data_IF_330744472405
#
_entry.id   IF_330744472405
#
_cell.length_a   1.000
_cell.length_b   1.000
_cell.length_c   1.000
_cell.angle_alpha   90.00
_cell.angle_beta   90.00
_cell.angle_gamma   90.00
#
_symmetry.space_group_name_H-M   'P 1'
#
loop_
_entity.id
_entity.type
_entity.pdbx_description
1 polymer ?
#
# COMPACT_ATOMS: atom_id res chain seq x y z
N UNK A 1 -15.74 22.56 -4.62
CA UNK A 1 -15.54 22.10 -3.31
C UNK A 1 -15.64 20.94 -2.93
N UNK A 2 -16.46 20.03 -3.60
CA UNK A 2 -16.67 18.38 -2.51
C UNK A 2 -15.55 17.31 -3.53
N UNK A 3 -15.80 17.65 -5.04
CA UNK A 3 -14.44 16.75 -5.52
C UNK A 3 -13.10 17.01 -5.26
N UNK A 4 -12.48 18.18 -5.22
CA UNK A 4 -11.25 18.67 -4.06
C UNK A 4 -11.17 17.88 -3.11
N UNK A 5 -12.43 17.59 -2.06
CA UNK A 5 -11.71 17.19 -0.44
C UNK A 5 -11.61 15.45 -0.89
N UNK A 6 -12.29 14.98 -2.07
CA UNK A 6 -12.33 13.74 -2.24
C UNK A 6 -11.06 13.34 -2.59
N UNK A 7 -10.28 14.27 -3.43
CA UNK A 7 -9.14 13.91 -4.36
C UNK A 7 -7.95 14.07 -3.20
N UNK A 8 -8.30 15.20 -2.15
CA UNK A 8 -7.23 15.50 -1.16
C UNK A 8 -6.80 14.30 -0.13
N UNK A 9 -8.34 13.96 0.41
CA UNK A 9 -8.45 12.69 1.06
C UNK A 9 -8.27 11.31 0.32
N UNK A 10 -8.51 11.07 -0.65
CA UNK A 10 -8.20 9.75 -1.54
C UNK A 10 -6.37 9.44 -1.72
N UNK A 11 -5.68 10.89 -2.15
CA UNK A 11 -4.62 11.35 -2.19
C UNK A 11 -3.59 10.83 -0.91
N UNK A 12 -4.08 11.68 0.58
CA UNK A 12 -3.60 11.44 1.90
C UNK A 12 -3.75 9.95 2.34
N UNK A 13 -4.55 9.36 1.84
CA UNK A 13 -4.82 7.83 2.49
C UNK A 13 -3.66 6.73 1.51
N UNK A 14 -3.87 7.00 0.14
CA UNK A 14 -2.68 6.78 -0.79
C UNK A 14 -1.45 6.78 -0.26
N UNK A 15 -0.69 7.83 0.24
CA UNK A 15 0.61 8.35 0.46
C UNK A 15 0.32 7.64 1.61
N UNK A 16 -0.16 7.63 2.49
CA UNK A 16 0.06 6.42 4.06
C UNK A 16 -0.41 5.01 4.09
N UNK A 17 -1.20 4.92 2.97
CA UNK A 17 -0.81 3.44 2.89
C UNK A 17 0.38 3.02 1.76
N UNK A 18 1.35 3.66 0.75
CA UNK A 18 2.59 4.19 0.42
C UNK A 18 3.61 3.97 1.70
N UNK A 19 3.33 4.54 2.81
CA UNK A 19 4.73 4.46 3.76
C UNK A 19 4.35 3.38 4.49
N UNK A 20 3.04 2.97 5.22
CA UNK A 20 3.04 1.36 5.65
C UNK A 20 3.73 0.57 4.25
N UNK A 21 3.40 0.69 3.47
CA UNK A 21 3.58 -0.52 2.25
C UNK A 21 5.48 -0.93 2.41
N UNK A 22 5.99 0.45 2.34
CA UNK A 22 7.47 0.45 2.77
C UNK A 22 7.76 -0.06 4.36
N UNK A 23 7.30 0.25 5.09
CA UNK A 23 7.27 -0.10 6.83
C UNK A 23 7.51 -1.73 6.89
N UNK A 24 6.55 -2.38 5.66
CA UNK A 24 5.89 -3.52 5.78
C UNK A 24 7.63 -3.68 5.02
N UNK A 25 7.93 -3.67 4.42
CA UNK A 25 8.78 -3.88 3.64
C UNK A 25 10.20 -4.18 4.59
N UNK A 26 10.69 -2.96 5.23
CA UNK A 26 11.76 -2.90 6.07
C UNK A 26 11.52 -3.84 7.31
N UNK A 27 10.45 -3.88 8.10
CA UNK A 27 9.97 -4.84 9.20
C UNK A 27 10.48 -6.32 9.17
N UNK A 28 11.44 -6.59 10.08
CA UNK A 28 12.26 -7.94 10.19
C UNK A 28 10.74 -8.67 11.05
N UNK A 29 9.71 -8.51 11.10
CA UNK A 29 8.78 -8.93 11.48
C UNK A 29 7.57 -9.58 10.23
N UNK A 30 7.99 -10.22 9.74
CA UNK A 30 6.75 -10.71 8.51
C UNK A 30 6.68 -12.28 8.87
N UNK A 31 7.09 -13.14 10.11
CA UNK A 31 7.03 -14.48 10.80
C UNK A 31 8.04 -14.61 11.68
N UNK A 32 7.17 -14.85 12.79
CA UNK A 32 7.58 -14.85 14.53
C UNK A 32 7.47 -16.62 14.76
N UNK A 33 8.47 -16.84 15.15
CA UNK A 33 8.63 -18.63 15.77
C UNK A 33 9.15 -18.91 17.16
N UNK A 34 8.40 -19.18 17.83
CA UNK A 34 9.03 -19.44 19.23
C UNK A 34 9.20 -20.73 19.87
N UNK A 35 10.69 -21.60 19.72
CA UNK A 35 11.22 -22.34 20.05
C UNK A 35 10.84 -22.52 21.63
N UNK A 36 9.62 -23.53 21.39
CA UNK A 36 9.55 -23.80 23.34
C UNK A 36 9.51 -25.69 23.28
N UNK A 37 10.77 -25.99 22.95
CA UNK A 37 10.69 -27.50 22.77
C UNK A 37 11.16 -27.81 24.55
N UNK A 38 10.57 -29.26 25.48
CA UNK A 38 11.01 -29.42 26.18
C UNK A 38 12.56 -29.93 26.22
N UNK A 39 13.46 -29.86 25.10
CA UNK A 39 14.67 -30.60 25.54
C UNK A 39 15.87 -29.86 24.05
N UNK A 40 15.66 -28.62 24.43
CA UNK A 40 16.98 -27.61 23.73
C UNK A 40 16.89 -26.61 25.29
N UNK A 41 18.52 -26.54 25.27
CA UNK A 41 18.84 -25.96 26.40
C UNK A 41 19.01 -24.37 26.16
N UNK A 42 18.33 -24.06 25.46
CA UNK A 42 18.20 -22.62 24.93
C UNK A 42 16.87 -22.09 24.17
N UNK A 43 16.33 -21.17 24.93
CA UNK A 43 14.95 -21.03 24.70
C UNK A 43 14.89 -19.93 23.31
N UNK A 44 15.22 -19.76 22.66
CA UNK A 44 15.29 -18.69 21.06
C UNK A 44 13.64 -18.57 20.17
N UNK A 45 14.01 -17.18 20.16
CA UNK A 45 12.71 -16.75 19.14
C UNK A 45 13.18 -16.30 17.78
N UNK A 46 12.74 -16.80 16.89
CA UNK A 46 13.49 -16.53 15.12
C UNK A 46 12.20 -15.61 14.60
N UNK A 47 12.90 -14.17 14.51
CA UNK A 47 12.12 -13.34 14.14
C UNK A 47 12.40 -13.33 12.29
N UNK A 48 11.47 -13.85 11.33
CA UNK A 48 12.32 -14.12 9.93
C UNK A 48 11.28 -12.71 9.60
N UNK A 49 12.44 -11.46 8.82
CA UNK A 49 11.70 -10.37 8.01
C UNK A 49 12.07 -10.99 6.46
N UNK A 50 11.86 -9.97 5.56
CA UNK A 50 11.50 -10.29 4.23
C UNK A 50 13.54 -9.96 3.53
N UNK A 51 14.24 -9.26 4.17
CA UNK A 51 15.02 -8.87 3.97
C UNK A 51 16.26 -9.05 5.40
N UNK A 52 15.82 -9.27 6.06
CA UNK A 52 17.34 -9.82 7.38
C UNK A 52 16.57 -11.16 8.15
N UNK A 53 16.96 -11.67 9.11
CA UNK A 53 16.42 -12.79 9.99
C UNK A 53 17.48 -12.39 11.55
N UNK A 54 16.31 -11.99 12.57
CA UNK A 54 16.72 -12.09 14.07
C UNK A 54 16.71 -13.34 15.13
N UNK A 55 17.50 -13.20 15.62
CA UNK A 55 17.43 -14.19 17.08
C UNK A 55 17.46 -13.66 17.89
N UNK A 56 16.42 -13.98 19.04
CA UNK A 56 16.38 -13.76 20.03
C UNK A 56 16.61 -14.78 21.13
N UNK A 57 18.24 -14.61 21.55
CA UNK A 57 18.21 -15.86 22.36
C UNK A 57 18.26 -15.73 23.89
N UNK A 58 18.11 -16.45 24.59
CA UNK A 58 17.55 -16.40 26.33
C UNK A 58 18.60 -15.48 27.05
N UNK A 59 20.07 -15.75 26.53
CA UNK A 59 21.38 -15.05 26.86
C UNK A 59 21.09 -13.98 27.29
N UNK A 60 20.41 -12.58 26.27
CA UNK A 60 20.21 -11.62 26.22
C UNK A 60 21.11 -10.72 24.63
N UNK A 61 21.79 -11.73 23.82
CA UNK A 61 22.00 -11.31 22.72
C UNK A 61 21.05 -11.06 21.59
N UNK A 62 21.25 -10.37 20.87
CA UNK A 62 20.14 -9.95 19.67
C UNK A 62 21.22 -10.17 18.36
N UNK A 63 20.80 -11.53 17.78
CA UNK A 63 22.09 -11.39 16.56
C UNK A 63 20.60 -11.60 15.28
N UNK A 64 20.69 -10.28 14.59
CA UNK A 64 20.37 -10.41 13.27
C UNK A 64 21.63 -10.25 11.97
N UNK A 65 21.03 -11.69 11.46
CA UNK A 65 21.64 -12.14 10.00
C UNK A 65 20.77 -11.31 8.99
N UNK A 66 21.79 -10.48 7.92
CA UNK A 66 20.91 -10.59 6.50
C UNK A 66 21.59 -11.67 5.83
N UNK A 67 20.42 -12.39 4.95
CA UNK A 67 20.65 -13.43 3.88
C UNK A 67 21.93 -13.11 3.33
N UNK A 68 23.03 -13.80 3.57
CA UNK A 68 24.39 -13.67 2.79
C UNK A 68 24.27 -14.40 1.38
N UNK A 69 23.13 -14.50 0.90
CA UNK A 69 22.63 -15.59 -0.40
C UNK A 69 21.18 -15.14 -0.66
N UNK A 70 21.25 -14.49 -1.67
CA UNK A 70 19.77 -14.44 -2.60
C UNK A 70 19.50 -15.87 -3.48
N UNK A 71 20.33 -16.99 -3.81
CA UNK A 71 20.28 -17.98 -3.86
C UNK A 71 20.40 -19.36 -2.99
N UNK A 72 20.33 -19.29 -1.97
CA UNK A 72 19.83 -20.14 -0.98
C UNK A 72 18.26 -20.24 -0.06
N UNK A 73 17.52 -18.63 -0.62
CA UNK A 73 16.11 -18.49 -0.16
C UNK A 73 15.48 -19.48 -0.70
N UNK A 74 14.16 -19.78 0.22
CA UNK A 74 13.07 -20.27 -0.43
C UNK A 74 12.34 -19.79 -1.53
N UNK A 75 11.93 -20.04 -3.11
CA UNK A 75 11.49 -19.46 -4.31
C UNK A 75 10.28 -18.65 -3.81
N UNK A 76 9.53 -18.75 -2.68
CA UNK A 76 8.43 -17.99 -2.30
C UNK A 76 8.92 -16.68 -1.65
N UNK A 77 9.56 -16.63 -0.62
CA UNK A 77 10.25 -15.93 -0.18
C UNK A 77 11.31 -14.69 -1.22
N UNK A 78 11.98 -15.35 -2.19
CA UNK A 78 12.07 -14.25 -3.03
C UNK A 78 11.24 -13.65 -4.15
N UNK A 79 10.07 -14.35 -4.27
CA UNK A 79 8.33 -13.54 -5.70
C UNK A 79 7.99 -13.01 -4.34
N UNK A 80 8.15 -13.23 -3.15
CA UNK A 80 7.28 -12.01 -1.98
C UNK A 80 7.76 -11.17 -1.93
N UNK A 81 9.57 -10.83 -2.67
CA UNK A 81 10.05 -9.34 -2.39
C UNK A 81 9.83 -8.99 -3.73
N UNK A 82 10.14 -9.53 -4.82
CA UNK A 82 9.88 -9.04 -5.95
C UNK A 82 8.51 -8.09 -6.46
N UNK A 83 7.54 -9.30 -5.25
CA UNK A 83 6.32 -8.35 -5.39
C UNK A 83 5.93 -7.01 -4.65
N UNK A 84 6.32 -7.28 -3.70
CA UNK A 84 6.08 -5.91 -2.39
C UNK A 84 6.95 -4.68 -2.94
N UNK A 85 8.62 -4.94 -3.90
CA UNK A 85 9.36 -3.63 -4.40
C UNK A 85 8.57 -3.47 -5.51
N UNK A 86 7.79 -4.09 -6.22
CA UNK A 86 7.38 -3.63 -7.83
C UNK A 86 6.23 -3.19 -7.02
N UNK A 87 5.60 -3.21 -6.17
CA UNK A 87 4.24 -2.84 -5.61
C UNK A 87 4.50 -1.41 -5.08
N UNK A 88 5.91 -1.33 -4.26
CA UNK A 88 6.07 -0.15 -3.67
C UNK A 88 6.52 1.11 -5.29
N UNK A 89 7.11 0.78 -5.96
CA UNK A 89 7.42 1.56 -7.21
C UNK A 89 6.31 1.99 -7.93
N UNK A 90 5.04 1.13 -8.26
CA UNK A 90 3.89 1.39 -8.42
C UNK A 90 3.36 2.24 -8.01
N UNK A 91 2.98 2.45 -7.13
CA UNK A 91 2.82 3.20 -5.89
C UNK A 91 3.51 4.61 -5.74
N UNK A 92 4.77 4.52 -5.79
CA UNK A 92 5.84 6.07 -6.01
C UNK A 92 5.14 6.68 -7.32
N UNK A 93 5.20 5.57 -8.82
CA UNK A 93 4.69 6.32 -9.70
C UNK A 93 3.41 6.84 -9.78
N UNK A 94 2.29 6.04 -9.40
CA UNK A 94 1.03 6.64 -9.34
C UNK A 94 1.17 7.98 -8.22
N UNK A 95 2.12 8.32 -7.15
CA UNK A 95 2.07 9.26 -6.35
C UNK A 95 2.57 10.47 -7.24
N UNK A 96 3.64 10.29 -7.61
CA UNK A 96 3.84 11.53 -9.09
C UNK A 96 3.04 11.87 -10.11
N UNK A 97 2.25 10.56 -10.69
CA UNK A 97 1.02 11.42 -11.37
C UNK A 97 0.01 11.98 -10.49
N UNK A 98 -0.46 12.14 -9.72
CA UNK A 98 -1.27 12.45 -8.98
C UNK A 98 -1.08 13.62 -8.48
N UNK A 99 0.32 13.67 -8.05
CA UNK A 99 0.95 15.12 -7.68
C UNK A 99 1.01 16.01 -8.45
N UNK A 100 1.44 15.73 -10.24
CA UNK A 100 0.75 16.58 -11.38
C UNK A 100 -0.35 16.90 -11.95
N UNK A 101 -1.31 15.79 -11.30
CA UNK A 101 -2.67 15.86 -11.21
C UNK A 101 -3.16 17.32 -10.36
N UNK A 102 -2.78 17.25 -9.39
CA UNK A 102 -3.19 18.38 -8.56
C UNK A 102 -2.88 20.00 -8.76
N UNK A 103 -4.50 20.24 -8.56
CA UNK A 103 -4.88 22.20 -8.52
C UNK A 103 -3.51 22.64 -8.73
N UNK A 104 -3.28 22.39 -7.73
CA UNK A 104 -1.87 23.13 -6.71
C UNK A 104 -0.17 23.49 -7.62
N UNK A 105 -0.53 22.50 -8.37
CA UNK A 105 0.78 22.49 -9.88
C UNK A 105 0.28 22.67 -11.18
N UNK A 106 0.45 24.38 -11.37
CA UNK A 106 0.45 24.80 -12.84
C UNK A 106 1.25 24.17 -13.82
N UNK A 107 1.81 23.08 -13.88
CA UNK A 107 2.00 22.05 -14.95
C UNK A 107 1.14 22.07 -15.99
N UNK A 108 0.46 21.94 -15.69
CA UNK A 108 -0.87 21.01 -16.87
C UNK A 108 -2.05 22.23 -16.60
N UNK A 109 -2.13 23.09 -17.75
CA UNK A 109 -3.07 24.29 -18.04
C UNK A 109 -4.73 23.36 -18.44
N UNK A 110 -4.75 22.44 -18.87
CA UNK A 110 -6.39 21.79 -19.31
C UNK A 110 -6.63 20.50 -18.21
N UNK A 111 -7.78 21.08 -17.60
CA UNK A 111 -8.84 20.52 -16.64
C UNK A 111 -8.79 18.74 -17.13
N UNK A 112 -9.63 18.76 -18.36
CA UNK A 112 -9.86 17.55 -18.98
C UNK A 112 -8.57 16.60 -18.98
N UNK A 113 -7.17 17.02 -18.85
CA UNK A 113 -5.98 16.15 -18.49
C UNK A 113 -6.02 15.78 -17.31
N UNK A 114 -5.65 16.89 -16.19
CA UNK A 114 -5.72 16.67 -14.43
C UNK A 114 -6.42 15.75 -14.33
N UNK A 115 -7.73 15.52 -14.67
CA UNK A 115 -9.36 14.82 -14.35
C UNK A 115 -8.59 13.17 -15.05
N UNK A 116 -8.20 13.27 -16.06
CA UNK A 116 -7.11 11.82 -16.81
C UNK A 116 -6.21 11.27 -15.73
N UNK A 117 -5.39 12.12 -15.43
CA UNK A 117 -4.21 12.08 -14.71
C UNK A 117 -4.50 11.48 -13.42
N UNK A 118 -5.63 12.06 -12.82
CA UNK A 118 -6.18 11.29 -11.16
C UNK A 118 -6.28 9.65 -11.24
N UNK A 119 -7.64 10.13 -12.77
CA UNK A 119 -8.20 8.33 -12.80
C UNK A 119 -7.09 7.33 -13.00
N UNK A 120 -5.82 7.97 -13.96
CA UNK A 120 -5.10 6.85 -14.40
C UNK A 120 -3.92 6.45 -12.69
N UNK A 121 -3.83 7.26 -12.12
CA UNK A 121 -2.89 6.97 -10.89
C UNK A 121 -4.07 6.66 -9.92
N UNK A 122 -5.38 6.71 -9.65
CA UNK A 122 -5.77 6.01 -9.01
C UNK A 122 -6.23 4.24 -9.49
N UNK A 123 -6.15 4.31 -10.99
CA UNK A 123 -5.54 2.84 -11.42
C UNK A 123 -4.85 2.16 -10.77
N UNK A 124 -3.53 2.63 -11.46
CA UNK A 124 -1.95 2.34 -10.72
C UNK A 124 -2.24 2.10 -9.03
N UNK A 125 -2.15 2.89 -8.15
CA UNK A 125 -2.69 2.37 -6.64
C UNK A 125 -3.58 1.28 -6.34
N UNK A 126 -4.46 1.01 -7.33
CA UNK A 126 -5.47 0.05 -7.12
C UNK A 126 -4.42 -1.72 -7.43
N UNK A 127 -3.78 -1.27 -8.82
CA UNK A 127 -2.82 -2.59 -8.93
C UNK A 127 -1.90 -2.91 -8.05
N UNK A 128 -1.16 -1.16 -7.57
CA UNK A 128 -0.39 -1.44 -6.22
C UNK A 128 -0.69 -1.92 -5.21
N UNK A 129 -1.94 -2.34 -4.59
CA UNK A 129 -2.38 -2.28 -3.27
C UNK A 129 -2.72 -4.16 -3.56
N UNK A 130 -3.30 -4.29 -5.01
CA UNK A 130 -3.36 -5.65 -5.36
C UNK A 130 -2.27 -6.70 -5.34
N UNK A 131 -1.20 -6.23 -5.81
CA UNK A 131 0.63 -6.48 -6.03
C UNK A 131 1.00 -7.03 -4.54
N UNK A 132 0.81 -5.73 -3.70
CA UNK A 132 1.03 -5.41 -2.28
C UNK A 132 -0.44 -6.63 -1.12
N UNK A 133 -1.31 -6.66 -1.60
CA UNK A 133 -1.95 -7.84 -0.67
C UNK A 133 -2.06 -9.42 -0.80
N UNK A 134 -1.17 -9.60 -2.18
CA UNK A 134 -0.57 -11.16 -2.50
C UNK A 134 0.05 -11.85 -2.07
N UNK A 135 1.38 -11.50 -1.94
CA UNK A 135 2.32 -12.02 -0.90
C UNK A 135 2.01 -11.52 0.19
N UNK A 136 1.62 -10.57 1.08
CA UNK A 136 1.15 -10.69 2.72
C UNK A 136 -0.22 -12.08 2.76
N UNK A 137 -1.13 -12.13 2.01
CA UNK A 137 -2.07 -12.98 2.18
C UNK A 137 -1.23 -14.28 2.23
N UNK A 138 -0.59 -14.69 1.05
CA UNK A 138 -0.25 -15.64 0.54
C UNK A 138 0.87 -16.17 1.85
N UNK A 139 1.44 -14.90 2.04
CA UNK A 139 2.51 -15.32 3.73
C UNK A 139 1.95 -16.34 5.16
N UNK A 140 0.75 -15.01 5.14
CA UNK A 140 -0.25 -15.27 6.34
C UNK A 140 -1.00 -16.88 6.02
N UNK A 141 -1.33 -17.10 5.16
CA UNK A 141 -1.70 -18.17 4.80
C UNK A 141 -0.71 -19.76 4.81
N UNK A 142 -0.05 -19.52 4.44
CA UNK A 142 1.47 -20.27 4.49
C UNK A 142 1.73 -20.15 6.10
N UNK A 143 1.42 -19.70 6.79
CA UNK A 143 1.72 -19.65 8.44
C UNK A 143 0.61 -20.37 8.85
N UNK A 144 -0.79 -19.92 8.94
CA UNK A 144 -2.19 -20.56 9.24
C UNK A 144 -1.96 -22.22 8.69
N UNK A 145 -2.01 -22.41 7.58
CA UNK A 145 -1.70 -23.63 6.71
C UNK A 145 -0.81 -24.86 7.75
N UNK A 146 0.39 -24.28 8.34
CA UNK A 146 1.92 -24.77 8.79
C UNK A 146 0.98 -24.89 10.40
N UNK A 147 0.53 -24.34 10.80
CA UNK A 147 -0.35 -24.58 12.35
C UNK A 147 -1.51 -25.81 12.73
N UNK A 148 -1.91 -25.99 11.32
CA UNK A 148 -3.19 -26.57 11.18
C UNK A 148 -2.87 -27.99 10.82
N UNK A 149 -1.18 -28.30 10.46
CA UNK A 149 -0.94 -29.62 10.14
C UNK A 149 -0.16 -30.40 11.72
N UNK A 150 -1.23 -31.70 11.64
CA UNK A 150 -0.65 -32.73 12.91
C UNK A 150 0.65 -33.00 12.88
N UNK A 151 1.18 -32.83 11.82
CA UNK A 151 2.68 -33.13 11.29
C UNK A 151 3.72 -32.34 12.01
N UNK A 152 3.60 -31.39 12.66
CA UNK A 152 4.26 -30.45 12.95
C UNK A 152 4.18 -30.08 14.39
N UNK A 153 5.36 -30.89 15.09
CA UNK A 153 5.41 -30.03 16.58
C UNK A 153 5.00 -28.67 16.90
N UNK A 154 4.29 -28.85 18.21
CA UNK A 154 3.87 -27.77 18.86
C UNK A 154 5.06 -26.42 18.98
N UNK A 155 6.07 -27.42 19.32
CA UNK A 155 7.24 -26.35 19.59
C UNK A 155 7.82 -25.56 18.11
N UNK A 156 7.39 -25.57 17.40
CA UNK A 156 7.64 -25.18 15.67
C UNK A 156 6.62 -24.30 15.33
N UNK A 157 5.54 -23.86 15.97
CA UNK A 157 3.97 -23.13 15.68
C UNK A 157 4.62 -21.67 15.21
N UNK A 158 3.95 -21.31 14.26
CA UNK A 158 4.60 -19.93 13.49
C UNK A 158 3.60 -18.76 13.84
N UNK A 159 4.30 -18.27 14.83
CA UNK A 159 3.04 -16.88 14.69
C UNK A 159 2.88 -15.77 13.69
N UNK A 160 2.10 -15.47 13.44
CA UNK A 160 1.44 -14.20 12.54
C UNK A 160 2.58 -13.01 13.25
N UNK A 161 3.65 -12.20 11.97
CA UNK A 161 3.97 -11.03 12.63
C UNK A 161 3.47 -9.68 12.58
N UNK A 162 4.22 -8.97 13.34
CA UNK A 162 3.56 -7.59 13.44
C UNK A 162 3.48 -7.05 11.59
N UNK A 163 4.30 -6.96 11.08
CA UNK A 163 4.28 -6.46 9.65
C UNK A 163 3.64 -7.00 8.68
N UNK A 164 2.85 -8.16 8.81
CA UNK A 164 1.22 -8.91 7.97
C UNK A 164 0.45 -7.71 8.39
N UNK A 165 0.27 -7.78 9.37
CA UNK A 165 -1.17 -6.46 9.84
C UNK A 165 -1.02 -5.30 9.36
N UNK A 166 0.90 -4.92 9.34
CA UNK A 166 0.74 -3.32 8.54
C UNK A 166 0.61 -3.48 7.24
N UNK A 167 0.70 -4.72 6.40
CA UNK A 167 1.00 -4.77 5.13
C UNK A 167 -0.57 -4.90 5.12
N UNK A 168 -1.67 -5.49 5.73
CA UNK A 168 -2.89 -5.66 4.96
C UNK A 168 -3.55 -4.21 5.41
N UNK A 169 -3.27 -3.51 6.37
CA UNK A 169 -3.93 -1.95 6.46
C UNK A 169 -3.35 -1.38 5.48
N UNK A 170 -2.49 -1.29 5.27
CA UNK A 170 -1.28 -0.30 3.98
C UNK A 170 -2.27 -1.11 2.82
N UNK A 171 -1.88 -2.20 2.45
CA UNK A 171 -2.75 -2.11 1.05
C UNK A 171 -4.58 -2.21 1.10
N UNK A 172 -4.66 -1.62 2.33
CA UNK A 172 -6.61 -1.54 2.69
C UNK A 172 -6.46 0.35 2.23
N UNK A 173 -5.68 0.80 2.86
CA UNK A 173 -5.33 2.54 2.22
C UNK A 173 -5.26 2.99 1.09
N UNK A 174 -4.02 2.24 0.18
CA UNK A 174 -3.81 1.92 -1.13
C UNK A 174 -5.29 1.65 -1.69
N UNK A 175 -6.13 0.92 -1.91
CA UNK A 175 -7.11 0.48 -2.30
C UNK A 175 -8.43 1.23 -2.18
N UNK A 176 -8.71 2.17 -1.38
CA UNK A 176 -9.36 2.59 -1.01
C UNK A 176 -8.89 3.88 -0.97
N UNK A 177 -7.51 4.66 -1.08
CA UNK A 177 -7.19 5.85 -1.47
C UNK A 177 -7.33 6.18 -3.60
N UNK A 178 -6.97 4.91 -3.93
CA UNK A 178 -6.82 4.63 -5.14
C UNK A 178 -8.84 4.81 -5.73
N UNK A 179 -9.03 3.61 -5.02
CA UNK A 179 -10.42 3.45 -5.54
C UNK A 179 -11.16 5.22 -5.66
N UNK A 180 -11.14 6.22 -4.20
CA UNK A 180 -11.44 7.56 -4.66
C UNK A 180 -11.11 8.23 -5.57
N UNK A 181 -9.64 8.31 -5.35
CA UNK A 181 -9.13 8.83 -6.94
C UNK A 181 -9.58 8.66 -8.10
N UNK A 182 -9.92 7.01 -8.29
CA UNK A 182 -10.47 6.44 -9.65
C UNK A 182 -11.86 6.89 -9.71
N UNK A 183 -12.97 7.46 -8.87
CA UNK A 183 -14.00 7.76 -8.31
C UNK A 183 -14.25 9.12 -9.06
N UNK A 184 -13.11 10.40 -8.12
CA UNK A 184 -13.05 11.55 -8.42
C UNK A 184 -12.97 11.92 -9.93
N UNK A 185 -11.69 11.37 -10.13
CA UNK A 185 -11.55 11.32 -11.41
C UNK A 185 -12.75 11.06 -12.96
N UNK A 186 -13.51 10.28 -12.42
CA UNK A 186 -14.87 10.45 -13.64
C UNK A 186 -15.78 11.01 -13.17
N UNK A 187 -15.97 11.24 -12.19
CA UNK A 187 -17.08 12.01 -11.49
C UNK A 187 -16.57 13.43 -12.36
N UNK A 188 -15.52 14.36 -11.99
CA UNK A 188 -15.10 15.32 -12.81
C UNK A 188 -15.23 15.15 -14.59
N UNK A 189 -14.99 14.27 -15.12
CA UNK A 189 -15.66 13.80 -16.58
C UNK A 189 -16.54 14.12 -16.80
N UNK A 190 -17.70 13.45 -16.17
CA UNK A 190 -18.76 13.97 -16.42
C UNK A 190 -19.80 15.39 -16.16
N UNK A 191 -18.98 16.19 -15.67
CA UNK A 191 -19.16 17.40 -15.89
C UNK A 191 -19.02 18.03 -16.70
N UNK A 192 -19.36 18.17 -18.17
CA UNK A 192 -18.61 18.77 -19.07
C UNK A 192 -19.49 19.83 -19.16
N UNK A 193 -20.17 20.99 -18.71
CA UNK A 193 -21.05 21.73 -18.26
C UNK A 193 -20.72 23.20 -17.94
N UNK A 194 -20.29 24.04 -18.61
CA UNK A 194 -19.52 25.31 -17.60
C UNK A 194 -20.75 26.05 -17.34
N UNK A 195 -20.82 25.57 -15.97
CA UNK A 195 -21.63 27.17 -14.97
C UNK A 195 -20.87 27.99 -15.35
N UNK A 196 -21.56 28.56 -16.16
CA UNK A 196 -20.69 30.64 -16.14
C UNK A 196 -21.98 30.87 -17.12
N UNK A 197 -22.90 30.87 -16.48
CA UNK A 197 -24.17 31.85 -17.23
C UNK A 197 -23.77 33.07 -16.22
N UNK A 198 -23.05 34.28 -17.00
CA UNK A 198 -22.93 35.49 -16.97
C UNK A 198 -23.88 36.05 -17.38
N UNK A 199 -24.62 36.19 -16.08
CA UNK A 199 -26.20 37.40 -16.24
C UNK A 199 -25.81 38.18 -17.48
N UNK A 200 -26.12 38.30 -18.86
CA UNK A 200 -26.41 39.37 -19.49
C UNK A 200 -27.21 40.37 -18.89
N UNK A 201 -26.71 41.98 -18.76
CA UNK A 201 -27.09 42.31 -18.24
C UNK A 201 -27.81 43.72 -19.39
N UNK A 202 -28.53 42.62 -20.16
CA UNK A 202 -29.91 43.50 -21.19
C UNK A 202 -29.72 45.12 -20.72
N UNK A 203 -29.15 45.57 -21.39
CA UNK A 203 -29.64 47.34 -21.36
C UNK A 203 -30.73 47.52 -22.19
N UNK A 204 -31.45 48.33 -21.79
CA UNK A 204 -32.40 49.18 -22.65
C UNK A 204 -33.75 47.97 -23.05
N UNK A 205 -34.62 48.73 -23.34
CA UNK A 205 -35.27 50.55 -23.63
C UNK A 205 -35.55 50.86 -22.86
N UNK A 206 -35.25 51.74 -22.08
CA UNK A 206 -36.70 52.62 -21.08
C UNK A 206 -36.70 53.63 -22.19
N UNK A 207 -38.47 53.85 -22.58
CA UNK A 207 -39.15 54.44 -23.33
C UNK A 207 -40.02 55.86 -22.24
N UNK A 208 -39.92 56.59 -23.44
CA UNK A 208 -41.05 57.70 -23.12
C UNK A 208 -40.55 59.00 -21.83
N UNK A 209 -39.99 59.69 -22.00
CA UNK A 209 -40.93 61.15 -21.70
C UNK A 209 -40.38 62.05 -22.04
#
# INVERSE_FOLDING_TARGET
SMVMTMQMGGLTMAVLGWLGSILTCALPMWKVTAFIGSNIVVAQVFSEGLWMNCVYESMGQMQCKEYDSLLELTPDLQAARAMVVTSIFLAFFAFLIAFSGADYTRCVDNNGTKTRLSAVAGAIFITASIMLLIPVSLSANSIVSNFNNPMVPEALKRELGAALYIGWASSALLLFGGGVLCYSGFQSQQDPYPKKYRAVKTCGPMGYA
#
